data_IF_448544383047
#
_entry.id   IF_448544383047
#
_cell.length_a   1.000
_cell.length_b   1.000
_cell.length_c   1.000
_cell.angle_alpha   90.00
_cell.angle_beta   90.00
_cell.angle_gamma   90.00
#
_symmetry.space_group_name_H-M   'P 1'
#
loop_
_entity.id
_entity.type
_entity.pdbx_description
1 polymer ?
#
# COMPACT_ATOMS: atom_id res chain seq x y z
N UNK A 1 27.48 33.11 17.81
CA UNK A 1 27.85 34.52 17.91
C UNK A 1 26.53 35.62 17.27
N UNK A 2 26.65 36.57 17.30
CA UNK A 2 25.45 37.38 16.53
C UNK A 2 25.93 38.42 15.04
N UNK A 3 25.25 38.34 14.42
CA UNK A 3 25.40 39.06 12.85
C UNK A 3 24.19 40.50 12.94
N UNK A 4 25.24 41.94 12.84
CA UNK A 4 24.61 43.23 12.61
C UNK A 4 24.86 43.38 11.67
N UNK A 5 24.00 43.18 10.49
CA UNK A 5 23.56 44.04 9.38
C UNK A 5 23.02 45.75 9.65
N UNK A 6 23.52 46.04 8.04
CA UNK A 6 23.52 47.84 8.40
C UNK A 6 24.37 48.44 8.86
N UNK A 7 25.38 47.86 9.05
CA UNK A 7 26.70 48.49 8.98
C UNK A 7 27.20 49.77 8.66
N UNK A 8 26.33 50.55 7.92
CA UNK A 8 26.63 51.94 7.35
C UNK A 8 25.53 52.74 8.21
N UNK A 9 24.73 51.86 9.15
CA UNK A 9 23.64 53.14 9.83
C UNK A 9 24.93 53.30 11.49
N UNK A 10 25.34 52.73 11.56
CA UNK A 10 26.43 53.13 12.55
C UNK A 10 26.78 54.36 13.04
N UNK A 11 26.89 55.19 11.81
CA UNK A 11 26.97 56.96 11.20
C UNK A 11 28.29 57.78 12.21
N UNK A 12 29.33 56.91 12.38
CA UNK A 12 30.96 56.87 12.83
C UNK A 12 31.09 56.57 14.49
N UNK A 13 29.49 56.09 15.25
CA UNK A 13 29.56 55.41 16.63
C UNK A 13 30.16 53.91 16.60
N UNK A 14 31.12 53.64 16.71
CA UNK A 14 31.26 51.99 17.23
C UNK A 14 30.18 50.98 17.62
N UNK A 15 30.60 49.80 17.00
CA UNK A 15 29.18 48.81 17.32
C UNK A 15 29.42 48.79 18.89
N UNK A 16 31.01 48.84 19.66
CA UNK A 16 30.94 48.76 20.99
C UNK A 16 29.92 49.94 21.54
N UNK A 17 30.05 51.02 21.63
CA UNK A 17 29.17 52.10 22.27
C UNK A 17 27.83 51.59 22.34
N UNK A 18 27.15 51.36 20.65
CA UNK A 18 26.07 50.91 20.43
C UNK A 18 25.52 49.58 21.72
N UNK A 19 26.27 48.93 21.65
CA UNK A 19 25.82 47.52 22.70
C UNK A 19 25.98 48.16 24.06
N UNK A 20 27.02 48.98 24.26
CA UNK A 20 26.70 49.59 25.52
C UNK A 20 26.28 50.22 26.48
N UNK A 21 24.98 51.42 25.72
CA UNK A 21 23.86 51.92 25.47
C UNK A 21 23.14 50.76 25.67
N UNK A 22 23.01 49.61 25.62
CA UNK A 22 21.80 48.78 25.25
C UNK A 22 22.01 47.57 26.53
N UNK A 23 21.88 47.66 27.81
CA UNK A 23 22.11 46.64 28.33
C UNK A 23 21.42 44.75 28.31
N UNK A 24 20.42 45.00 27.86
CA UNK A 24 19.40 43.74 27.23
C UNK A 24 20.27 43.65 25.60
N UNK A 25 20.41 43.91 24.79
CA UNK A 25 21.58 43.39 23.65
C UNK A 25 22.72 43.16 23.98
N UNK A 26 23.26 43.69 25.05
CA UNK A 26 24.49 42.97 26.17
C UNK A 26 24.29 41.61 26.65
N UNK A 27 22.89 41.80 27.20
CA UNK A 27 22.97 40.15 28.05
C UNK A 27 22.64 38.94 26.62
N UNK A 28 21.99 39.72 25.69
CA UNK A 28 21.89 38.41 24.65
C UNK A 28 23.43 38.27 23.93
N UNK A 29 24.12 39.00 23.67
CA UNK A 29 25.40 38.87 23.20
C UNK A 29 25.99 37.88 24.03
N UNK A 30 26.00 38.34 25.89
CA UNK A 30 26.75 37.49 26.56
C UNK A 30 26.22 35.86 26.56
N UNK A 31 24.58 36.05 26.29
CA UNK A 31 24.43 34.19 26.03
C UNK A 31 24.92 33.79 24.29
N UNK A 32 25.39 34.48 23.73
CA UNK A 32 26.29 34.29 22.51
C UNK A 32 27.51 34.04 22.39
N UNK A 33 28.13 34.18 23.60
CA UNK A 33 29.43 33.37 24.09
C UNK A 33 30.19 35.11 23.86
N UNK A 34 29.88 36.47 23.94
CA UNK A 34 30.50 37.54 23.59
C UNK A 34 30.65 37.63 22.07
N UNK A 35 30.42 37.03 21.12
CA UNK A 35 30.67 36.87 19.48
C UNK A 35 29.77 37.41 19.36
N UNK A 36 29.98 38.92 18.21
CA UNK A 36 29.06 39.93 17.35
C UNK A 36 29.87 39.89 16.23
N UNK A 37 29.31 40.22 15.00
CA UNK A 37 30.47 40.69 13.63
C UNK A 37 29.28 41.80 13.51
N UNK A 38 29.69 42.37 12.19
CA UNK A 38 29.11 43.55 12.08
C UNK A 38 29.37 44.08 10.36
N UNK A 39 28.42 43.62 9.48
CA UNK A 39 28.15 43.43 8.47
C UNK A 39 27.03 44.12 7.50
N UNK A 40 27.64 45.04 6.53
CA UNK A 40 27.19 46.00 5.80
C UNK A 40 27.07 45.50 4.33
N UNK A 41 25.30 45.24 4.13
CA UNK A 41 24.80 44.84 2.85
C UNK A 41 24.93 45.76 1.63
N UNK A 42 25.44 47.29 2.21
CA UNK A 42 25.00 48.01 0.72
C UNK A 42 27.19 48.16 0.22
N UNK A 43 27.61 47.63 1.06
CA UNK A 43 29.43 47.55 0.71
C UNK A 43 29.44 46.11 -0.08
N UNK A 44 29.99 46.37 -1.32
CA UNK A 44 30.71 45.38 -1.86
C UNK A 44 31.66 44.88 -2.01
N UNK A 45 32.69 45.26 -1.17
CA UNK A 45 33.79 44.58 -0.31
C UNK A 45 33.54 43.46 -0.25
N UNK A 46 34.40 42.61 -0.64
CA UNK A 46 34.40 40.74 -0.29
C UNK A 46 34.85 40.62 0.95
N UNK A 47 36.11 41.27 1.39
CA UNK A 47 36.96 40.62 2.39
C UNK A 47 35.59 41.02 3.78
N UNK A 48 34.73 41.80 3.77
CA UNK A 48 33.57 41.31 4.86
C UNK A 48 33.23 39.61 4.85
N UNK A 49 33.06 38.99 3.97
CA UNK A 49 32.88 38.07 3.80
C UNK A 49 33.65 36.82 4.28
N UNK A 50 34.99 37.36 3.68
CA UNK A 50 36.13 36.17 4.17
C UNK A 50 36.30 36.28 5.69
N UNK A 51 36.02 37.89 6.24
CA UNK A 51 35.89 38.02 7.46
C UNK A 51 34.77 37.56 8.63
N UNK A 52 33.72 37.23 7.69
CA UNK A 52 32.77 36.69 8.82
C UNK A 52 33.13 34.89 8.56
N UNK A 53 33.64 34.70 7.34
CA UNK A 53 33.93 33.16 7.52
C UNK A 53 34.94 32.58 7.70
N UNK A 54 35.85 33.34 8.07
CA UNK A 54 37.04 33.14 9.10
C UNK A 54 36.61 33.28 10.58
N UNK A 55 35.47 34.12 10.93
CA UNK A 55 35.25 34.05 12.29
C UNK A 55 34.13 32.81 12.78
N UNK A 56 33.24 32.59 11.66
CA UNK A 56 32.69 31.68 11.64
C UNK A 56 33.50 30.14 12.17
N UNK A 57 34.75 29.96 10.95
CA UNK A 57 35.24 28.72 11.35
C UNK A 57 36.30 28.69 12.46
N UNK A 58 36.38 29.87 12.57
CA UNK A 58 37.31 30.06 14.32
C UNK A 58 36.63 29.72 15.18
N UNK A 59 35.19 29.99 15.01
CA UNK A 59 34.10 29.77 16.22
C UNK A 59 34.17 28.15 16.29
N UNK A 60 33.86 27.90 15.02
CA UNK A 60 33.42 26.09 15.07
C UNK A 60 34.92 25.20 15.18
N UNK A 61 35.93 25.58 15.13
CA UNK A 61 36.91 25.23 15.23
C UNK A 61 36.94 24.79 17.24
N UNK A 62 36.46 26.33 17.79
CA UNK A 62 36.54 26.16 19.30
C UNK A 62 35.66 25.12 19.62
N UNK A 63 34.58 25.16 19.19
CA UNK A 63 33.77 24.09 19.34
C UNK A 63 34.03 22.76 18.95
N UNK A 64 35.10 22.27 18.87
CA UNK A 64 35.86 21.05 18.61
C UNK A 64 35.31 20.34 17.39
N UNK A 65 34.97 21.34 16.26
CA UNK A 65 34.18 20.77 15.08
C UNK A 65 32.91 21.12 14.78
N UNK A 66 32.22 20.62 16.64
CA UNK A 66 30.51 19.79 16.31
C UNK A 66 29.79 21.37 16.34
N UNK A 67 28.99 21.25 15.54
CA UNK A 67 28.00 22.18 14.22
C UNK A 67 26.57 21.11 14.46
N UNK A 68 25.31 21.93 15.39
CA UNK A 68 24.34 20.80 15.94
C UNK A 68 24.91 19.77 16.55
N UNK A 69 24.57 19.54 17.99
CA UNK A 69 24.58 18.30 18.76
C UNK A 69 23.82 16.70 17.10
N UNK A 70 25.10 15.91 17.30
CA UNK A 70 24.18 14.82 16.32
C UNK A 70 22.78 14.45 16.36
N UNK A 71 22.81 14.43 18.03
CA UNK A 71 20.99 14.34 19.04
C UNK A 71 20.13 15.19 18.10
N UNK A 72 20.50 16.37 17.46
CA UNK A 72 19.55 17.61 16.76
C UNK A 72 19.92 17.23 15.40
N UNK A 73 20.15 16.69 14.56
CA UNK A 73 20.40 15.91 13.12
C UNK A 73 19.36 14.12 13.29
N UNK A 74 20.17 13.70 14.34
CA UNK A 74 19.26 12.00 14.50
C UNK A 74 17.73 12.42 14.46
N UNK A 75 17.07 13.89 15.70
CA UNK A 75 16.16 13.69 15.79
C UNK A 75 15.04 14.39 14.65
N UNK A 76 15.75 15.59 13.95
CA UNK A 76 15.14 15.52 12.61
C UNK A 76 15.16 15.04 11.74
N UNK A 77 16.13 14.04 11.19
CA UNK A 77 16.12 13.00 10.50
C UNK A 77 15.02 11.56 10.92
N UNK A 78 14.82 10.95 12.33
CA UNK A 78 14.20 10.40 12.62
C UNK A 78 12.57 11.04 12.26
N UNK A 79 12.07 12.26 12.74
CA UNK A 79 10.80 13.03 12.71
C UNK A 79 10.52 13.10 11.04
N UNK A 80 11.26 12.88 10.15
CA UNK A 80 11.00 12.35 8.52
C UNK A 80 10.79 11.60 8.02
N UNK A 81 11.44 10.58 8.64
CA UNK A 81 11.13 8.72 8.38
C UNK A 81 10.06 8.63 9.17
N UNK A 82 9.82 9.28 10.03
CA UNK A 82 8.69 8.44 11.37
C UNK A 82 7.00 8.83 10.40
N UNK A 83 7.35 10.17 9.67
CA UNK A 83 6.47 10.59 8.71
C UNK A 83 6.52 10.28 7.23
N UNK A 84 7.33 9.42 6.84
CA UNK A 84 7.30 8.27 5.46
C UNK A 84 6.32 7.65 5.67
N UNK A 85 6.63 6.71 6.89
CA UNK A 85 6.29 5.61 7.09
C UNK A 85 4.70 5.29 7.45
N UNK A 86 4.19 6.19 8.28
CA UNK A 86 2.51 5.83 7.99
C UNK A 86 2.04 5.84 6.91
N UNK A 87 2.13 6.86 5.92
CA UNK A 87 1.36 6.94 4.45
C UNK A 87 1.61 5.76 3.30
N UNK A 88 2.77 5.50 3.80
CA UNK A 88 3.64 4.43 3.14
C UNK A 88 2.78 2.97 3.27
N UNK A 89 2.63 2.80 4.66
CA UNK A 89 2.07 1.72 5.55
C UNK A 89 0.74 1.41 4.98
N UNK A 90 -0.19 2.91 5.36
CA UNK A 90 -1.69 3.34 4.81
C UNK A 90 -1.90 2.87 3.33
N UNK A 91 -0.99 3.16 2.58
CA UNK A 91 -1.36 3.39 0.94
C UNK A 91 -0.64 1.20 0.48
N UNK A 92 0.37 0.89 1.65
CA UNK A 92 0.16 -0.68 0.83
C UNK A 92 -0.15 -1.23 1.64
N UNK A 93 -1.63 -1.05 2.36
CA UNK A 93 -2.45 -1.87 3.18
C UNK A 93 -3.86 -1.93 2.22
N UNK A 94 -4.26 -0.25 1.91
CA UNK A 94 -4.92 0.03 0.93
C UNK A 94 -4.96 -1.20 -0.68
N UNK A 95 -3.63 -1.21 -0.78
CA UNK A 95 -3.10 -1.85 -2.43
C UNK A 95 -4.14 -3.44 -2.05
N UNK A 96 -2.98 -3.90 -1.00
CA UNK A 96 -3.26 -5.13 -0.57
C UNK A 96 -4.55 -6.01 -0.38
N UNK A 97 -5.77 -4.34 0.35
CA UNK A 97 -6.88 -5.15 0.66
C UNK A 97 -7.65 -5.18 -0.38
N UNK A 98 -7.63 -4.01 -1.76
CA UNK A 98 -8.25 -3.86 -3.40
C UNK A 98 -7.89 -5.22 -3.88
N UNK A 99 -6.41 -5.30 -3.68
CA UNK A 99 -6.23 -6.67 -4.62
C UNK A 99 -6.34 -8.29 -3.91
N UNK A 100 -6.90 -7.77 -2.84
CA UNK A 100 -7.37 -9.48 -2.48
C UNK A 100 -8.99 -8.87 -2.89
N UNK A 101 -9.74 -7.67 -2.81
CA UNK A 101 -11.20 -7.88 -3.23
C UNK A 101 -11.50 -8.28 -5.12
N UNK A 102 -10.60 -7.63 -5.55
CA UNK A 102 -10.23 -8.04 -7.26
C UNK A 102 -9.82 -9.57 -7.58
N UNK A 103 -9.12 -10.07 -6.71
CA UNK A 103 -9.01 -12.23 -6.69
C UNK A 103 -10.00 -12.38 -6.02
N UNK A 104 -10.69 -11.86 -5.17
CA UNK A 104 -11.89 -12.72 -5.04
C UNK A 104 -13.23 -12.45 -5.70
N UNK A 105 -13.62 -11.63 -6.28
CA UNK A 105 -14.26 -11.27 -7.39
C UNK A 105 -13.92 -12.18 -8.44
N UNK A 106 -13.06 -12.27 -9.31
CA UNK A 106 -12.90 -12.92 -9.88
C UNK A 106 -13.22 -14.05 -9.90
N UNK A 107 -12.57 -15.28 -8.62
CA UNK A 107 -12.51 -16.58 -8.71
C UNK A 107 -14.23 -16.62 -8.19
N UNK A 108 -15.22 -15.77 -7.56
CA UNK A 108 -16.66 -15.67 -7.63
C UNK A 108 -17.08 -16.01 -9.29
N UNK A 109 -16.58 -15.43 -9.95
CA UNK A 109 -17.20 -14.94 -11.46
C UNK A 109 -16.72 -16.90 -12.12
N UNK A 110 -15.31 -17.05 -11.53
CA UNK A 110 -15.06 -18.08 -12.76
C UNK A 110 -16.01 -19.58 -11.84
N UNK A 111 -16.02 -19.34 -10.67
CA UNK A 111 -17.05 -20.82 -10.02
C UNK A 111 -18.55 -20.50 -9.97
N UNK A 112 -18.97 -19.16 -10.65
CA UNK A 112 -20.50 -19.13 -11.25
C UNK A 112 -20.72 -19.77 -12.65
N UNK A 113 -19.50 -19.73 -13.48
CA UNK A 113 -19.55 -20.02 -14.94
C UNK A 113 -19.54 -21.29 -14.79
N UNK A 114 -18.33 -22.05 -13.78
CA UNK A 114 -18.33 -23.66 -13.38
C UNK A 114 -20.00 -24.06 -13.18
N UNK A 115 -20.60 -23.45 -12.12
CA UNK A 115 -21.70 -23.91 -11.96
C UNK A 115 -22.53 -24.35 -13.17
N UNK A 116 -22.71 -23.09 -13.88
CA UNK A 116 -24.08 -22.71 -14.49
C UNK A 116 -23.51 -23.84 -15.76
N UNK A 117 -21.75 -24.19 -16.69
CA UNK A 117 -21.44 -25.03 -16.87
C UNK A 117 -21.64 -26.41 -17.07
N UNK A 118 -21.64 -26.89 -15.42
CA UNK A 118 -22.51 -28.26 -14.88
C UNK A 118 -23.74 -28.35 -14.73
N UNK A 119 -24.60 -27.07 -14.69
CA UNK A 119 -25.98 -27.22 -14.47
C UNK A 119 -26.88 -27.57 -15.74
N UNK A 120 -25.85 -26.82 -16.98
CA UNK A 120 -26.36 -27.06 -18.47
C UNK A 120 -26.51 -28.30 -18.94
N UNK A 121 -24.53 -28.95 -18.58
CA UNK A 121 -24.32 -30.36 -18.81
C UNK A 121 -25.45 -31.52 -18.33
N UNK A 122 -25.70 -31.18 -16.80
CA UNK A 122 -26.99 -32.09 -16.28
C UNK A 122 -28.39 -31.78 -16.34
N UNK A 123 -28.85 -30.88 -17.53
CA UNK A 123 -29.87 -30.67 -17.76
C UNK A 123 -30.04 -31.36 -19.54
N UNK A 124 -28.89 -31.00 -20.10
CA UNK A 124 -29.06 -31.72 -21.15
C UNK A 124 -28.90 -33.44 -21.15
N UNK A 125 -27.88 -33.82 -20.30
CA UNK A 125 -28.11 -35.30 -19.72
C UNK A 125 -28.69 -35.90 -19.70
N UNK A 126 -29.96 -35.02 -18.90
CA UNK A 126 -31.28 -35.26 -18.24
C UNK A 126 -32.22 -35.55 -19.48
N UNK A 127 -32.24 -34.39 -20.19
CA UNK A 127 -33.17 -34.32 -21.96
C UNK A 127 -33.18 -35.23 -22.57
N UNK A 128 -31.64 -35.21 -22.76
CA UNK A 128 -31.23 -36.94 -23.69
C UNK A 128 -31.78 -38.14 -23.00
N UNK A 129 -31.21 -38.09 -21.76
CA UNK A 129 -31.71 -39.35 -21.44
C UNK A 129 -33.36 -39.67 -21.44
N UNK A 130 -34.13 -38.84 -21.25
CA UNK A 130 -35.49 -38.54 -21.32
C UNK A 130 -35.93 -38.97 -22.82
N UNK A 131 -35.47 -38.18 -23.80
CA UNK A 131 -35.64 -38.69 -25.31
C UNK A 131 -35.69 -39.98 -25.82
N UNK A 132 -34.10 -40.24 -25.30
CA UNK A 132 -34.19 -41.61 -25.38
C UNK A 132 -35.13 -42.48 -24.69
N UNK A 133 -35.22 -42.48 -23.87
CA UNK A 133 -36.34 -43.19 -22.75
C UNK A 133 -37.94 -43.07 -23.55
N UNK A 134 -38.16 -41.96 -23.95
CA UNK A 134 -39.04 -41.84 -24.67
C UNK A 134 -39.58 -42.93 -25.81
N UNK A 135 -38.04 -43.11 -26.75
CA UNK A 135 -38.06 -43.36 -27.88
C UNK A 135 -38.40 -45.36 -27.72
N UNK A 136 -38.10 -45.86 -26.65
CA UNK A 136 -38.09 -46.93 -26.10
C UNK A 136 -39.74 -47.23 -25.85
N UNK A 137 -40.10 -46.34 -25.45
CA UNK A 137 -41.53 -46.29 -24.98
C UNK A 137 -42.72 -46.95 -26.44
N UNK A 138 -41.97 -46.06 -27.69
CA UNK A 138 -43.06 -46.01 -28.63
C UNK A 138 -43.12 -47.27 -29.66
N UNK A 139 -42.57 -48.28 -28.73
CA UNK A 139 -42.48 -49.67 -29.64
C UNK A 139 -43.96 -50.45 -29.53
N UNK A 140 -44.55 -50.22 -28.55
CA UNK A 140 -45.30 -50.91 -27.09
C UNK A 140 -46.96 -50.90 -26.98
N UNK A 141 -47.53 -50.36 -28.45
CA UNK A 141 -49.20 -50.31 -28.96
C UNK A 141 -49.70 -50.88 -29.95
N UNK A 142 -49.48 -52.20 -30.06
CA UNK A 142 -50.90 -52.26 -31.31
C UNK A 142 -51.69 -53.55 -30.74
N UNK A 143 -53.02 -53.01 -29.97
CA UNK A 143 -54.14 -53.99 -29.55
C UNK A 143 -55.55 -54.22 -30.45
N UNK A 144 -56.31 -54.89 -30.04
CA UNK A 144 -55.88 -56.46 -29.86
C UNK A 144 -57.10 -57.47 -31.14
N UNK A 145 -56.16 -58.56 -31.21
CA UNK A 145 -56.99 -59.61 -30.82
C UNK A 145 -57.37 -60.84 -31.96
N UNK A 146 -58.02 -61.93 -31.51
CA UNK A 146 -58.69 -62.37 -30.21
C UNK A 146 -57.43 -64.02 -29.95
N UNK A 147 -57.56 -64.14 -28.36
CA UNK A 147 -57.52 -64.76 -27.96
C UNK A 147 -57.45 -66.52 -28.43
N UNK A 148 -56.30 -67.23 -27.81
CA UNK A 148 -56.49 -68.38 -27.55
C UNK A 148 -55.35 -69.15 -26.11
N UNK A 149 -55.35 -69.53 -25.64
CA UNK A 149 -54.63 -70.66 -24.99
C UNK A 149 -53.44 -70.95 -24.27
N UNK A 150 -53.57 -70.68 -22.79
CA UNK A 150 -52.82 -71.68 -21.61
C UNK A 150 -51.70 -70.77 -21.01
N UNK A 151 -51.82 -70.72 -19.62
CA UNK A 151 -50.84 -70.17 -18.89
C UNK A 151 -50.11 -71.04 -18.15
N UNK A 152 -48.25 -70.96 -18.25
CA UNK A 152 -48.02 -71.75 -17.59
C UNK A 152 -46.90 -70.80 -16.55
N UNK A 153 -46.52 -71.03 -15.16
CA UNK A 153 -45.85 -69.73 -14.35
C UNK A 153 -44.04 -70.41 -14.66
N UNK A 154 -43.73 -69.46 -14.47
CA UNK A 154 -42.12 -69.43 -13.98
C UNK A 154 -41.72 -68.43 -13.05
N UNK A 155 -41.54 -68.30 -11.97
CA UNK A 155 -40.18 -67.91 -10.94
C UNK A 155 -40.37 -65.92 -10.67
N UNK A 156 -40.16 -65.62 -9.64
CA UNK A 156 -39.69 -64.28 -9.54
C UNK A 156 -38.08 -64.56 -9.24
N UNK A 157 -37.83 -63.60 -10.40
CA UNK A 157 -36.04 -62.97 -10.11
C UNK A 157 -36.00 -61.52 -10.00
N UNK A 158 -35.51 -61.57 -8.50
CA UNK A 158 -34.85 -59.62 -8.57
C UNK A 158 -33.88 -59.53 -8.82
N UNK A 159 -33.60 -58.72 -9.67
CA UNK A 159 -32.40 -57.86 -10.21
C UNK A 159 -32.71 -56.60 -10.71
N UNK A 160 -32.74 -55.33 -9.65
CA UNK A 160 -32.55 -54.06 -10.25
C UNK A 160 -30.93 -54.38 -10.77
N UNK A 161 -30.10 -54.34 -11.88
CA UNK A 161 -29.00 -53.26 -12.28
C UNK A 161 -29.10 -51.93 -11.47
N UNK A 162 -28.65 -51.71 -10.13
CA UNK A 162 -27.40 -50.65 -10.30
C UNK A 162 -26.64 -50.56 -11.02
N UNK A 163 -26.29 -49.89 -12.01
CA UNK A 163 -25.18 -49.16 -12.67
C UNK A 163 -24.31 -47.91 -11.40
N UNK A 164 -23.67 -47.78 -11.01
CA UNK A 164 -22.61 -47.18 -10.37
C UNK A 164 -22.14 -46.27 -10.89
N UNK A 165 -22.26 -44.95 -11.14
CA UNK A 165 -21.38 -43.87 -11.58
C UNK A 165 -20.39 -43.73 -11.96
N UNK A 166 -19.53 -43.51 -12.65
CA UNK A 166 -17.93 -43.40 -13.19
C UNK A 166 -17.28 -42.36 -12.42
N UNK A 167 -16.21 -42.37 -11.41
CA UNK A 167 -15.44 -41.53 -10.85
C UNK A 167 -15.10 -40.45 -11.71
N UNK A 168 -15.22 -39.29 -11.04
CA UNK A 168 -13.83 -37.88 -11.67
C UNK A 168 -12.89 -38.08 -12.30
N UNK A 169 -12.73 -37.47 -13.38
CA UNK A 169 -11.41 -37.50 -14.07
C UNK A 169 -10.86 -36.90 -13.04
N UNK A 170 -9.46 -36.94 -12.89
CA UNK A 170 -8.11 -36.65 -12.27
C UNK A 170 -7.62 -34.98 -13.02
N UNK A 171 -6.65 -34.36 -12.34
CA UNK A 171 -6.70 -33.14 -12.81
C UNK A 171 -5.00 -32.98 -12.48
N UNK A 172 -4.00 -33.45 -13.55
CA UNK A 172 -2.59 -33.01 -13.78
C UNK A 172 -2.48 -32.05 -14.69
#
# INVERSE_FOLDING_TARGET
>A
MVLFTHGDRLKGTSIKEYLDDSPDLQRFIKQCHGGYHVFNNRDQNPSQVTELLEKINKMVKRSGGSRCTTEMLQEAERKIEEKKQDPEREQREEMEELKEQLEGERLMEEEEELKEKHEREATEQAETYASSSRWIGAITEIVVGPVVGRKVESVLSRHAPANPLPPPPALE
#
